data_IF_864866649889
#
_entry.id   IF_864866649889
#
_cell.length_a   1.000
_cell.length_b   1.000
_cell.length_c   1.000
_cell.angle_alpha   90.00
_cell.angle_beta   90.00
_cell.angle_gamma   90.00
#
_symmetry.space_group_name_H-M   'P 1'
#
loop_
_entity.id
_entity.type
_entity.pdbx_description
1 polymer ?
#
# COMPACT_ATOMS: atom_id res chain seq x y z
N UNK A 1 -27.17 -17.60 -29.61
CA UNK A 1 -27.07 -17.11 -28.67
C UNK A 1 -26.69 -15.76 -28.34
N UNK A 2 -27.32 -14.70 -28.18
CA UNK A 2 -27.23 -13.52 -28.10
C UNK A 2 -26.23 -13.38 -27.39
N UNK A 3 -25.08 -12.04 -27.67
CA UNK A 3 -23.75 -11.79 -27.28
C UNK A 3 -23.65 -11.20 -25.67
N UNK A 4 -24.94 -10.57 -25.23
CA UNK A 4 -25.32 -10.76 -24.18
C UNK A 4 -25.03 -11.80 -23.30
N UNK A 5 -25.89 -13.07 -23.38
CA UNK A 5 -25.67 -14.25 -22.79
C UNK A 5 -24.72 -15.07 -22.54
N UNK A 6 -23.76 -14.85 -23.97
CA UNK A 6 -22.39 -15.26 -24.02
C UNK A 6 -21.46 -14.29 -22.89
N UNK A 7 -21.38 -13.14 -22.79
CA UNK A 7 -20.87 -12.52 -21.68
C UNK A 7 -21.33 -12.85 -20.46
N UNK A 8 -22.42 -13.16 -19.94
CA UNK A 8 -23.28 -13.22 -18.72
C UNK A 8 -22.59 -14.62 -18.42
N UNK A 9 -22.62 -15.73 -19.14
CA UNK A 9 -22.19 -16.97 -18.80
C UNK A 9 -20.27 -17.36 -18.55
N UNK A 10 -19.82 -16.49 -19.25
CA UNK A 10 -18.63 -16.17 -18.87
C UNK A 10 -18.28 -15.77 -17.54
N UNK A 11 -18.92 -14.82 -17.23
CA UNK A 11 -18.59 -13.68 -16.03
C UNK A 11 -18.71 -15.18 -14.63
N UNK A 12 -20.41 -15.46 -15.04
CA UNK A 12 -20.41 -16.55 -14.48
C UNK A 12 -19.27 -17.66 -14.10
N UNK A 13 -18.61 -18.24 -15.57
CA UNK A 13 -17.64 -19.39 -14.98
C UNK A 13 -16.43 -18.98 -14.57
N UNK A 14 -16.16 -17.35 -14.85
CA UNK A 14 -14.84 -16.93 -14.11
C UNK A 14 -14.89 -16.83 -12.48
N UNK A 15 -16.20 -16.37 -11.77
CA UNK A 15 -16.34 -16.62 -10.85
C UNK A 15 -16.41 -18.26 -10.57
N UNK A 16 -17.00 -19.02 -10.94
CA UNK A 16 -16.46 -20.28 -10.04
C UNK A 16 -15.47 -21.00 -10.21
N UNK A 17 -14.55 -20.03 -11.60
CA UNK A 17 -12.54 -20.73 -11.16
C UNK A 17 -12.39 -19.68 -10.30
N UNK A 18 -12.37 -18.91 -9.90
CA UNK A 18 -12.43 -17.97 -8.60
C UNK A 18 -12.50 -18.63 -7.45
N UNK A 19 -13.93 -19.54 -7.61
CA UNK A 19 -14.34 -19.96 -6.00
C UNK A 19 -13.89 -21.67 -5.75
N UNK A 20 -13.17 -22.18 -6.57
CA UNK A 20 -12.19 -23.05 -6.73
C UNK A 20 -10.65 -22.52 -6.43
N UNK A 21 -10.01 -21.91 -7.27
CA UNK A 21 -9.00 -21.34 -6.52
C UNK A 21 -8.78 -21.04 -5.32
N UNK A 22 -9.77 -19.95 -4.55
CA UNK A 22 -9.79 -19.80 -3.29
C UNK A 22 -10.19 -21.39 -2.10
N UNK A 23 -10.80 -21.92 -2.61
CA UNK A 23 -11.06 -22.99 -2.16
C UNK A 23 -9.49 -23.83 -1.91
N UNK A 24 -8.51 -24.55 -2.58
CA UNK A 24 -7.62 -24.88 -3.40
C UNK A 24 -6.12 -24.43 -2.31
N UNK A 25 -6.39 -22.81 -2.18
CA UNK A 25 -5.29 -22.23 -1.82
C UNK A 25 -5.90 -22.22 -0.48
N UNK A 26 -7.54 -22.25 0.18
CA UNK A 26 -7.55 -22.61 1.87
C UNK A 26 -6.52 -23.51 2.33
N UNK A 27 -7.09 -24.90 1.68
CA UNK A 27 -6.78 -26.37 1.52
C UNK A 27 -4.98 -26.02 1.78
N UNK A 28 -4.27 -25.18 1.11
CA UNK A 28 -3.25 -25.05 1.09
C UNK A 28 -2.81 -24.73 2.31
N UNK A 29 -3.11 -23.16 2.63
CA UNK A 29 -2.96 -22.63 3.84
C UNK A 29 -3.67 -23.84 5.31
N UNK A 30 -4.34 -24.72 4.83
CA UNK A 30 -4.48 -25.35 6.36
C UNK A 30 -3.19 -26.78 6.11
N UNK A 31 -2.60 -26.98 5.12
CA UNK A 31 -1.38 -27.78 5.07
C UNK A 31 -0.44 -27.61 5.81
N UNK A 32 -0.24 -25.97 5.51
CA UNK A 32 0.78 -25.32 5.51
C UNK A 32 0.61 -24.82 7.73
N UNK A 33 -0.29 -24.87 7.99
CA UNK A 33 -0.51 -24.71 9.52
C UNK A 33 -0.18 -25.78 9.91
N UNK A 34 -0.43 -26.85 9.51
CA UNK A 34 -0.28 -28.30 10.09
C UNK A 34 1.52 -28.64 9.96
N UNK A 35 1.84 -28.46 8.78
CA UNK A 35 3.51 -28.77 8.42
C UNK A 35 4.35 -27.49 9.47
N UNK A 36 3.52 -26.12 9.52
CA UNK A 36 4.25 -25.57 11.14
C UNK A 36 4.32 -25.87 12.03
N UNK A 37 2.84 -26.43 12.65
CA UNK A 37 2.88 -27.29 13.66
C UNK A 37 3.79 -28.32 13.74
N UNK A 38 4.14 -29.26 12.70
CA UNK A 38 4.63 -30.35 13.32
C UNK A 38 6.08 -29.88 13.06
N UNK A 39 6.70 -29.03 12.57
CA UNK A 39 7.97 -28.41 12.25
C UNK A 39 8.38 -28.24 13.69
N UNK A 40 7.45 -27.36 14.57
CA UNK A 40 7.93 -26.38 15.29
C UNK A 40 8.21 -28.12 16.76
N UNK A 41 7.71 -28.73 16.88
CA UNK A 41 7.69 -29.66 17.44
C UNK A 41 8.73 -30.70 17.28
N UNK A 42 9.22 -30.91 15.73
CA UNK A 42 10.44 -31.95 15.45
C UNK A 42 11.48 -30.74 15.53
N UNK A 43 11.30 -29.81 15.61
CA UNK A 43 12.52 -28.54 15.73
C UNK A 43 12.99 -28.25 17.78
N UNK A 44 12.07 -28.51 18.48
CA UNK A 44 11.71 -28.11 19.68
C UNK A 44 13.30 -28.99 20.13
N UNK A 45 14.09 -27.97 20.61
CA UNK A 45 15.70 -28.11 21.37
C UNK A 45 16.28 -28.10 20.24
N UNK A 46 16.39 -28.23 18.78
CA UNK A 46 17.28 -28.18 17.50
C UNK A 46 17.88 -26.77 17.83
N UNK A 47 18.92 -26.79 17.21
CA UNK A 47 19.87 -25.53 16.43
C UNK A 47 19.71 -24.88 15.32
N UNK A 48 18.86 -25.88 14.76
CA UNK A 48 18.10 -25.52 12.90
C UNK A 48 17.40 -24.53 12.81
N UNK A 49 18.12 -23.86 12.30
CA UNK A 49 17.57 -22.31 11.86
C UNK A 49 16.24 -22.19 11.59
N UNK A 50 15.19 -21.07 12.04
CA UNK A 50 14.22 -20.64 11.27
C UNK A 50 13.58 -21.50 10.40
N UNK A 51 13.17 -22.43 10.52
CA UNK A 51 12.32 -23.58 9.50
C UNK A 51 10.50 -23.00 9.90
N UNK A 52 10.23 -22.85 11.01
CA UNK A 52 9.16 -21.89 11.16
C UNK A 52 9.12 -20.71 10.45
N UNK A 53 9.99 -20.05 10.36
CA UNK A 53 9.88 -18.81 9.43
C UNK A 53 9.57 -18.90 8.02
N UNK A 54 10.06 -20.21 7.72
CA UNK A 54 9.66 -20.44 6.16
C UNK A 54 8.26 -20.56 5.65
N UNK A 55 7.67 -21.61 6.42
CA UNK A 55 6.26 -22.22 6.56
C UNK A 55 5.48 -20.83 6.73
N UNK A 56 5.95 -20.04 7.99
CA UNK A 56 5.15 -18.85 7.88
C UNK A 56 4.88 -17.94 6.69
N UNK A 57 6.02 -17.46 6.13
CA UNK A 57 6.00 -16.42 5.13
C UNK A 57 5.69 -17.47 3.79
N UNK A 58 5.64 -18.71 3.59
CA UNK A 58 4.60 -19.28 2.68
C UNK A 58 2.88 -19.11 3.26
N UNK A 59 2.30 -19.27 4.01
CA UNK A 59 1.59 -18.82 4.32
C UNK A 59 0.97 -17.82 4.19
N UNK A 60 1.84 -16.85 4.91
CA UNK A 60 1.34 -15.38 4.45
C UNK A 60 1.15 -14.78 3.12
N UNK A 61 1.32 -15.91 2.14
CA UNK A 61 1.65 -15.39 0.64
C UNK A 61 0.10 -15.89 0.21
N UNK A 62 -0.12 -17.31 0.77
CA UNK A 62 -1.15 -18.07 0.13
C UNK A 62 -2.33 -17.51 0.99
N UNK A 63 -2.60 -16.89 2.27
CA UNK A 63 -3.58 -15.30 2.29
C UNK A 63 -3.50 -14.45 1.83
N UNK A 64 -2.14 -13.69 1.80
CA UNK A 64 -2.56 -12.46 0.32
C UNK A 64 -3.38 -13.16 -0.93
N UNK A 65 -3.08 -14.47 -1.51
CA UNK A 65 -3.61 -14.66 -2.58
C UNK A 65 -5.03 -14.85 -2.40
N UNK A 66 -5.60 -15.35 -1.22
CA UNK A 66 -6.97 -15.72 -0.71
C UNK A 66 -7.70 -14.11 -1.31
N UNK A 67 -6.97 -13.29 -0.69
CA UNK A 67 -7.51 -11.69 -0.67
C UNK A 67 -7.77 -11.11 -2.05
N UNK A 68 -6.53 -11.58 -2.79
CA UNK A 68 -6.99 -10.97 -4.47
C UNK A 68 -7.97 -11.37 -4.94
N UNK A 69 -8.02 -12.69 -4.70
CA UNK A 69 -8.97 -13.52 -5.46
C UNK A 69 -10.76 -13.33 -5.13
N UNK A 70 -10.76 -13.27 -3.44
CA UNK A 70 -11.67 -12.60 -3.23
C UNK A 70 -12.42 -10.96 -3.44
N UNK A 71 -11.35 -10.01 -3.68
CA UNK A 71 -11.34 -8.63 -4.51
C UNK A 71 -12.31 -9.23 -5.84
N UNK A 72 -11.22 -9.94 -6.81
CA UNK A 72 -11.72 -10.44 -8.15
C UNK A 72 -13.37 -10.34 -8.59
N UNK A 73 -13.63 -11.60 -7.54
CA UNK A 73 -14.97 -12.22 -7.49
C UNK A 73 -15.76 -11.12 -7.04
N UNK A 74 -15.79 -10.32 -5.98
CA UNK A 74 -16.89 -9.18 -6.06
C UNK A 74 -16.82 -7.99 -6.80
N UNK A 75 -15.33 -7.82 -7.44
CA UNK A 75 -15.72 -7.16 -8.68
C UNK A 75 -16.48 -7.56 -9.79
N UNK A 76 -16.63 -8.95 -9.94
CA UNK A 76 -16.94 -9.57 -11.31
C UNK A 76 -18.62 -9.51 -10.97
N UNK A 77 -18.98 -9.99 -9.92
CA UNK A 77 -20.71 -9.72 -9.20
C UNK A 77 -21.21 -8.86 -9.17
N UNK A 78 -20.00 -7.64 -8.69
CA UNK A 78 -20.70 -6.38 -8.76
C UNK A 78 -20.94 -6.30 -10.52
N UNK A 79 -19.59 -6.12 -11.28
CA UNK A 79 -20.03 -5.99 -12.59
C UNK A 79 -21.19 -6.56 -13.20
N UNK A 80 -21.55 -8.19 -13.16
CA UNK A 80 -22.48 -8.65 -13.31
C UNK A 80 -23.95 -7.80 -12.62
N UNK A 81 -24.16 -7.82 -11.90
CA UNK A 81 -25.42 -7.19 -11.11
C UNK A 81 -25.75 -6.23 -12.47
N UNK A 82 -24.64 -5.15 -12.58
CA UNK A 82 -24.81 -3.70 -13.05
C UNK A 82 -24.95 -4.28 -14.91
N UNK A 83 -24.73 -5.05 -15.47
CA UNK A 83 -25.15 -5.43 -16.54
C UNK A 83 -26.99 -6.23 -16.47
N UNK A 84 -27.63 -6.37 -15.73
CA UNK A 84 -28.78 -6.48 -15.90
C UNK A 84 -29.53 -5.20 -15.74
N UNK A 85 -29.26 -4.01 -15.39
CA UNK A 85 -29.86 -3.17 -15.47
C UNK A 85 -29.15 -1.80 -16.29
N UNK A 86 -29.64 -2.71 -17.60
CA UNK A 86 -29.87 -1.63 -18.90
C UNK A 86 -31.34 -0.88 -18.68
N UNK A 87 -31.62 0.27 -17.70
CA UNK A 87 -32.31 1.31 -17.86
C UNK A 87 -31.71 2.76 -17.56
N UNK A 88 -31.70 3.29 -18.31
CA UNK A 88 -31.47 4.83 -18.86
C UNK A 88 -31.26 5.46 -17.24
N UNK A 89 -30.05 5.24 -16.54
CA UNK A 89 -29.96 6.59 -15.66
C UNK A 89 -29.83 7.52 -16.23
N UNK A 90 -30.84 8.56 -15.89
CA UNK A 90 -31.25 9.91 -16.24
C UNK A 90 -29.81 10.37 -16.16
N UNK A 91 -29.28 11.26 -16.95
CA UNK A 91 -27.61 12.01 -16.85
C UNK A 91 -27.93 12.74 -15.60
N UNK A 92 -27.08 12.96 -14.43
CA UNK A 92 -27.24 13.91 -13.26
C UNK A 92 -27.34 15.18 -14.00
N UNK A 93 -28.45 15.69 -13.57
CA UNK A 93 -28.74 17.06 -14.10
C UNK A 93 -27.70 17.91 -12.85
N UNK A 94 -26.77 18.23 -13.66
CA UNK A 94 -25.42 19.66 -13.58
C UNK A 94 -26.35 20.68 -12.82
N UNK A 95 -26.33 20.48 -11.51
CA UNK A 95 -26.84 21.86 -11.00
C UNK A 95 -25.74 22.61 -11.32
N UNK A 96 -26.27 24.11 -11.91
CA UNK A 96 -25.08 24.73 -11.68
C UNK A 96 -24.36 25.39 -10.22
N UNK A 97 -22.91 25.38 -9.88
CA UNK A 97 -22.26 25.85 -9.06
C UNK A 97 -22.67 27.06 -8.23
N UNK A 98 -23.30 27.16 -7.32
CA UNK A 98 -23.49 28.35 -6.64
C UNK A 98 -22.64 29.04 -6.26
N UNK A 99 -21.90 29.74 -6.71
CA UNK A 99 -20.36 30.64 -5.90
C UNK A 99 -21.04 30.62 -4.35
N UNK A 100 -20.61 29.50 -3.71
CA UNK A 100 -20.14 29.56 -2.38
C UNK A 100 -19.17 31.23 -2.41
N UNK A 101 -18.96 32.05 -1.53
CA UNK A 101 -17.79 32.42 -1.28
C UNK A 101 -16.52 31.94 -0.50
N UNK A 102 -15.35 32.16 -0.59
CA UNK A 102 -14.49 31.32 0.01
C UNK A 102 -14.26 31.88 1.42
N UNK A 103 -14.70 30.54 2.44
CA UNK A 103 -14.63 29.94 3.69
C UNK A 103 -13.33 29.99 3.79
N UNK A 104 -12.65 31.24 4.60
CA UNK A 104 -11.48 30.60 5.09
C UNK A 104 -10.88 29.88 5.76
N UNK A 105 -10.26 28.68 5.30
CA UNK A 105 -9.60 27.42 6.05
C UNK A 105 -9.15 27.73 7.33
N UNK A 106 -9.71 27.75 8.05
CA UNK A 106 -9.70 27.92 10.11
C UNK A 106 -9.01 26.62 10.00
N UNK A 107 -7.47 26.96 9.75
CA UNK A 107 -6.60 25.75 10.74
C UNK A 107 -6.68 25.09 11.24
N UNK A 108 -7.51 23.75 11.92
CA UNK A 108 -7.51 22.91 12.44
C UNK A 108 -6.24 21.36 11.89
N UNK A 109 -5.09 22.21 11.81
CA UNK A 109 -3.82 21.74 11.83
C UNK A 109 -3.36 21.37 13.14
N UNK A 110 -4.13 20.00 13.43
CA UNK A 110 -3.20 19.55 15.02
C UNK A 110 -1.97 19.65 14.49
N UNK A 111 -1.11 20.11 15.37
CA UNK A 111 0.21 20.01 15.09
C UNK A 111 0.92 18.49 14.96
N UNK A 112 1.73 18.40 13.92
CA UNK A 112 2.51 17.02 14.13
C UNK A 112 3.07 16.67 15.55
N UNK A 113 2.83 15.36 15.48
CA UNK A 113 2.71 14.49 16.99
C UNK A 113 4.43 14.48 16.68
N UNK A 114 5.18 15.27 17.64
CA UNK A 114 6.72 14.87 17.81
C UNK A 114 7.31 13.92 18.82
N UNK A 115 7.26 13.09 17.92
CA UNK A 115 8.29 11.66 18.26
C UNK A 115 9.49 12.07 18.95
N UNK A 116 9.91 11.70 19.81
CA UNK A 116 10.65 11.97 21.29
C UNK A 116 12.29 10.94 20.42
N UNK A 117 12.71 11.56 20.36
CA UNK A 117 14.18 11.11 19.96
C UNK A 117 14.44 9.69 20.43
N UNK A 118 14.36 9.44 21.68
CA UNK A 118 14.49 8.06 22.44
C UNK A 118 13.17 6.86 21.73
N UNK A 119 12.39 7.44 21.01
CA UNK A 119 11.65 6.88 20.33
C UNK A 119 12.09 6.23 19.33
N UNK A 120 12.34 7.41 18.35
CA UNK A 120 13.04 7.14 16.73
C UNK A 120 14.04 6.16 17.54
N UNK A 121 15.15 6.25 18.30
CA UNK A 121 16.62 5.47 18.35
C UNK A 121 15.85 3.70 18.82
N UNK A 122 14.70 3.94 19.72
CA UNK A 122 14.38 2.32 20.06
C UNK A 122 13.85 1.62 18.45
N UNK A 123 13.01 2.61 17.83
CA UNK A 123 12.31 2.21 15.90
C UNK A 123 13.76 2.05 15.45
N UNK A 124 14.96 2.56 15.23
CA UNK A 124 16.05 2.58 14.32
C UNK A 124 16.60 1.14 14.81
N UNK A 125 16.78 0.43 15.91
CA UNK A 125 17.29 -0.55 16.82
C UNK A 125 16.41 -1.75 16.41
N UNK A 126 15.13 -1.36 16.36
CA UNK A 126 14.29 -2.67 15.63
C UNK A 126 14.30 -3.28 14.10
N UNK A 127 14.91 -2.08 13.33
CA UNK A 127 15.09 -2.27 12.01
C UNK A 127 16.36 -3.74 11.59
N UNK A 128 16.27 -3.96 10.49
CA UNK A 128 17.47 -4.92 10.16
C UNK A 128 18.62 -3.97 9.63
N UNK A 129 20.01 -4.37 9.23
CA UNK A 129 21.44 -3.44 9.27
C UNK A 129 20.99 -2.64 7.96
N UNK A 130 21.74 -1.57 7.26
CA UNK A 130 21.17 -1.11 6.42
C UNK A 130 21.82 -1.24 5.30
N UNK A 131 20.76 -1.03 4.48
CA UNK A 131 20.88 -1.43 3.13
C UNK A 131 22.03 -0.84 2.45
N UNK A 132 22.57 -2.05 1.88
CA UNK A 132 24.02 -1.91 0.95
C UNK A 132 23.26 -1.72 -0.50
N UNK A 133 23.83 -0.49 -0.99
CA UNK A 133 23.20 -0.15 -2.51
C UNK A 133 23.38 -1.24 -3.37
N UNK A 134 22.72 -1.80 -4.49
CA UNK A 134 23.14 -2.80 -5.37
C UNK A 134 23.01 -4.23 -5.19
N UNK A 135 22.53 -4.60 -3.80
CA UNK A 135 22.81 -5.84 -3.16
C UNK A 135 21.44 -6.69 -3.41
N UNK A 136 20.36 -5.80 -4.17
CA UNK A 136 18.84 -6.10 -4.08
C UNK A 136 18.31 -6.40 -2.49
N UNK A 137 19.01 -6.16 -1.40
CA UNK A 137 18.61 -5.90 0.04
C UNK A 137 17.34 -5.11 -0.14
N UNK A 138 15.79 -5.44 0.59
CA UNK A 138 14.38 -4.74 0.83
C UNK A 138 15.12 -3.80 1.67
N UNK A 139 14.50 -2.74 1.64
CA UNK A 139 14.13 -1.55 2.64
C UNK A 139 13.31 -1.67 3.79
N UNK A 140 13.63 -1.59 5.00
CA UNK A 140 12.23 -2.05 5.92
C UNK A 140 11.89 -0.73 6.51
N UNK A 141 10.88 -0.54 7.01
CA UNK A 141 10.73 0.84 7.83
C UNK A 141 9.40 0.64 8.95
N UNK A 142 9.52 1.62 9.59
CA UNK A 142 8.95 1.88 10.93
C UNK A 142 8.06 3.16 10.60
N UNK A 143 6.45 3.30 10.83
CA UNK A 143 5.88 4.71 10.81
C UNK A 143 4.88 4.50 11.95
N UNK A 144 4.86 6.02 12.65
CA UNK A 144 4.23 6.23 13.53
C UNK A 144 3.25 7.36 13.34
N UNK A 145 2.03 7.27 13.37
CA UNK A 145 0.92 7.82 12.95
C UNK A 145 0.69 8.90 14.11
N UNK A 146 -0.47 9.63 13.76
CA UNK A 146 -0.62 10.69 14.63
C UNK A 146 -0.93 10.17 16.19
N UNK A 147 -1.93 8.99 16.34
CA UNK A 147 -2.11 7.92 17.78
C UNK A 147 -0.63 7.63 18.28
N UNK A 148 0.40 7.73 17.73
CA UNK A 148 1.79 7.30 18.21
C UNK A 148 1.33 5.69 18.03
N UNK A 149 0.71 5.23 17.28
CA UNK A 149 0.43 3.80 16.67
C UNK A 149 1.85 3.50 15.71
N UNK A 150 2.75 2.59 15.98
CA UNK A 150 3.52 1.87 15.27
C UNK A 150 3.22 0.69 14.32
N UNK A 151 3.44 1.40 12.78
CA UNK A 151 3.37 -0.13 11.77
C UNK A 151 4.76 -0.65 10.99
N UNK A 152 4.66 -1.44 10.66
CA UNK A 152 5.31 -2.26 10.23
C UNK A 152 5.47 -2.30 8.43
N UNK A 153 7.03 -1.74 7.37
CA UNK A 153 6.85 -1.91 6.61
C UNK A 153 7.76 -1.86 5.72
N UNK A 154 7.50 -2.73 4.81
CA UNK A 154 9.14 -3.59 3.74
C UNK A 154 8.94 -3.31 2.22
N UNK A 155 9.76 -2.93 1.84
CA UNK A 155 10.09 -2.41 0.08
C UNK A 155 9.98 -3.69 -0.66
N UNK A 156 8.42 -4.08 -1.56
CA UNK A 156 8.10 -5.28 -1.63
C UNK A 156 7.16 -5.02 -3.20
N UNK A 157 7.36 -5.29 -4.12
CA UNK A 157 6.14 -4.92 -5.28
C UNK A 157 4.80 -6.04 -4.77
N UNK A 158 3.97 -4.73 -4.73
CA UNK A 158 2.56 -5.07 -3.98
C UNK A 158 1.89 -4.18 -4.90
N UNK A 159 0.03 -4.10 -4.50
CA UNK A 159 -0.49 -2.98 -5.00
C UNK A 159 -0.61 -1.60 -5.07
N UNK A 160 0.50 -1.50 -3.98
CA UNK A 160 0.91 -0.33 -3.42
C UNK A 160 1.64 0.60 -4.76
N UNK A 161 2.54 0.06 -5.20
CA UNK A 161 3.26 -0.13 -6.54
C UNK A 161 2.62 0.62 -8.29
N UNK A 162 0.98 -0.38 -7.48
CA UNK A 162 0.42 -0.03 -8.97
C UNK A 162 -0.04 1.23 -8.35
N UNK A 163 -0.68 1.39 -7.62
CA UNK A 163 -1.25 3.10 -6.70
C UNK A 163 -0.24 3.99 -6.88
N UNK A 164 1.01 4.26 -6.73
CA UNK A 164 1.63 5.23 -7.05
C UNK A 164 2.01 5.31 -8.68
N UNK A 165 2.24 4.46 -9.16
CA UNK A 165 2.17 4.53 -10.83
C UNK A 165 0.75 5.27 -11.03
N UNK A 166 -0.62 4.99 -10.49
CA UNK A 166 -1.56 5.29 -11.07
C UNK A 166 -1.55 7.15 -11.36
N UNK A 167 -1.27 7.00 -9.82
CA UNK A 167 -1.43 8.70 -9.54
C UNK A 167 -0.31 9.50 -10.16
N UNK A 168 0.74 8.99 -10.78
CA UNK A 168 1.70 9.63 -11.65
C UNK A 168 1.42 9.45 -13.12
N UNK A 169 0.88 8.60 -13.72
CA UNK A 169 0.05 8.75 -14.57
C UNK A 169 -1.09 9.86 -14.89
N UNK A 170 -1.80 10.07 -13.41
CA UNK A 170 -2.68 10.91 -13.69
C UNK A 170 -2.00 12.47 -13.56
N UNK A 171 -0.86 12.48 -12.99
CA UNK A 171 0.11 13.65 -13.04
C UNK A 171 0.59 14.03 -14.18
N UNK A 172 0.71 12.81 -15.50
CA UNK A 172 1.15 12.98 -16.67
C UNK A 172 2.76 12.87 -16.64
N UNK A 173 3.11 12.25 -15.54
CA UNK A 173 4.16 11.35 -15.85
C UNK A 173 4.80 10.93 -17.03
N UNK A 174 6.09 11.09 -17.54
CA UNK A 174 6.00 10.59 -18.99
C UNK A 174 7.29 9.37 -19.15
N UNK A 175 7.15 9.03 -17.39
CA UNK A 175 8.08 7.98 -17.23
C UNK A 175 7.99 6.57 -16.51
N UNK A 176 6.69 6.31 -16.53
CA UNK A 176 5.56 4.98 -15.67
C UNK A 176 5.86 3.86 -16.55
N UNK A 177 6.14 2.50 -16.02
CA UNK A 177 6.21 2.26 -14.33
C UNK A 177 7.53 2.59 -13.90
N UNK A 178 7.55 3.40 -12.63
CA UNK A 178 8.92 3.68 -12.20
C UNK A 178 9.14 2.74 -11.38
N UNK A 179 10.29 2.20 -11.66
CA UNK A 179 10.98 1.19 -10.40
C UNK A 179 11.12 1.55 -8.90
N UNK A 180 11.30 2.87 -8.76
CA UNK A 180 10.92 3.47 -6.95
C UNK A 180 9.69 3.40 -6.33
N UNK A 181 8.59 2.83 -7.23
CA UNK A 181 7.00 3.11 -6.98
C UNK A 181 6.80 1.83 -6.12
N UNK A 182 8.20 0.86 -5.54
CA UNK A 182 8.27 0.00 -4.43
C UNK A 182 9.07 0.37 -3.52
N UNK A 183 9.52 1.65 -3.38
CA UNK A 183 10.31 2.40 -2.28
C UNK A 183 9.39 2.20 -1.34
N UNK A 184 10.00 2.41 0.15
CA UNK A 184 8.75 2.69 0.98
C UNK A 184 8.28 3.66 1.19
N UNK A 185 8.78 4.24 1.19
CA UNK A 185 7.92 5.79 1.13
C UNK A 185 7.12 6.01 0.25
N UNK A 186 7.22 6.33 -0.95
CA UNK A 186 6.30 6.12 -1.66
C UNK A 186 4.92 4.82 -1.50
N UNK A 187 5.22 4.16 -1.21
CA UNK A 187 3.82 3.17 -0.98
C UNK A 187 3.35 3.87 0.29
N UNK A 188 3.97 4.01 1.33
CA UNK A 188 3.69 4.69 2.30
C UNK A 188 2.53 5.98 1.72
N UNK A 189 3.17 6.99 1.14
CA UNK A 189 2.64 8.45 0.57
C UNK A 189 1.26 7.60 -0.48
N UNK A 190 0.64 6.61 -1.06
CA UNK A 190 -0.30 5.83 -1.64
C UNK A 190 -0.94 5.63 -0.55
N UNK A 191 -0.62 4.90 0.34
CA UNK A 191 -1.39 4.08 1.67
C UNK A 191 -2.14 5.41 2.18
N UNK A 192 -1.23 6.60 2.67
CA UNK A 192 -1.57 7.44 3.06
C UNK A 192 -3.34 8.13 2.26
N UNK A 193 -2.60 8.47 1.09
CA UNK A 193 -3.39 8.77 -0.57
C UNK A 193 -5.03 8.00 -0.18
N UNK A 194 -4.89 6.30 0.34
CA UNK A 194 -6.06 5.69 0.11
C UNK A 194 -7.06 6.17 1.00
N UNK A 195 -6.04 5.90 2.34
CA UNK A 195 -6.54 5.63 3.96
C UNK A 195 -6.66 6.60 4.20
N UNK A 196 -5.74 7.60 4.11
CA UNK A 196 -5.89 9.00 5.17
C UNK A 196 -7.07 9.60 4.90
N UNK A 197 -8.27 9.71 4.36
CA UNK A 197 -9.20 10.20 4.27
C UNK A 197 -10.39 9.31 5.24
N UNK A 198 -10.56 8.22 5.48
CA UNK A 198 -10.71 7.46 6.58
C UNK A 198 -9.95 6.95 7.75
N UNK A 199 -9.13 7.80 8.29
CA UNK A 199 -7.76 7.85 8.71
C UNK A 199 -7.53 9.48 9.28
N UNK A 200 -7.73 9.95 10.03
CA UNK A 200 -7.20 11.54 10.10
C UNK A 200 -6.03 10.99 10.60
N UNK A 201 -5.51 9.62 11.78
CA UNK A 201 -4.33 9.43 12.21
C UNK A 201 -3.14 9.60 11.34
N UNK A 202 -3.64 9.53 9.93
CA UNK A 202 -2.46 9.45 8.82
C UNK A 202 -2.00 10.44 8.02
N UNK A 203 -2.77 11.81 8.49
CA UNK A 203 -2.45 12.90 7.61
C UNK A 203 -0.59 13.34 8.25
N UNK A 204 -0.29 12.76 9.43
CA UNK A 204 1.38 13.15 9.22
C UNK A 204 1.85 12.06 9.90
N UNK A 205 2.58 11.32 9.50
CA UNK A 205 3.39 10.73 9.60
C UNK A 205 4.78 10.64 9.97
N UNK A 206 5.29 9.74 11.03
CA UNK A 206 7.16 9.90 10.83
C UNK A 206 7.31 8.59 10.50
N UNK A 207 8.12 8.23 9.85
CA UNK A 207 8.72 7.39 8.79
C UNK A 207 10.37 7.06 9.48
N UNK A 208 10.70 5.64 9.87
CA UNK A 208 12.37 5.07 10.20
C UNK A 208 12.34 4.23 9.11
N UNK A 209 13.65 4.60 7.90
CA UNK A 209 13.89 3.35 7.27
C UNK A 209 15.32 3.07 7.36
N UNK A 210 15.88 1.58 7.24
CA UNK A 210 17.21 1.09 6.99
C UNK A 210 18.08 1.33 5.64
N UNK A 211 17.59 3.14 4.96
CA UNK A 211 17.97 3.04 3.88
C UNK A 211 18.07 4.57 3.91
N UNK A 212 19.05 5.57 2.89
CA UNK A 212 18.76 6.84 2.59
C UNK A 212 18.46 6.60 1.44
N UNK A 213 17.00 7.33 1.47
CA UNK A 213 16.34 8.16 -0.20
C UNK A 213 16.78 8.13 -1.15
N UNK A 214 16.81 7.03 -2.31
CA UNK A 214 17.71 7.20 -3.67
C UNK A 214 17.34 9.08 -4.24
N UNK A 215 18.55 9.58 -4.84
CA UNK A 215 18.34 10.45 -5.83
C UNK A 215 18.64 10.61 -6.93
N UNK A 216 17.95 11.69 -7.55
CA UNK A 216 17.81 11.55 -8.85
C UNK A 216 15.95 12.82 -9.52
N UNK A 217 16.20 12.35 -11.02
CA UNK A 217 14.99 12.80 -11.35
C UNK A 217 13.88 12.12 -10.99
N UNK A 218 13.51 11.15 -10.76
CA UNK A 218 12.12 10.51 -10.37
C UNK A 218 12.88 9.75 -8.60
N UNK A 219 13.30 10.30 -8.04
CA UNK A 219 13.73 10.31 -6.55
C UNK A 219 12.23 9.95 -5.46
N UNK A 220 12.21 9.53 -4.59
CA UNK A 220 11.63 9.69 -3.66
C UNK A 220 11.50 11.16 -3.20
N UNK A 221 12.71 11.54 -2.99
CA UNK A 221 12.82 13.73 -2.94
C UNK A 221 11.83 13.94 -3.56
N UNK A 222 11.87 13.95 -5.03
CA UNK A 222 10.68 14.73 -6.28
C UNK A 222 9.55 13.71 -5.65
N UNK A 223 9.40 13.07 -6.16
CA UNK A 223 7.92 12.21 -6.14
C UNK A 223 7.27 12.08 -4.96
N UNK A 224 7.92 12.35 -3.76
CA UNK A 224 6.79 12.09 -2.59
C UNK A 224 5.94 13.47 -2.63
N UNK A 225 6.39 14.42 -2.72
CA UNK A 225 5.18 15.39 -2.70
C UNK A 225 4.03 15.47 -3.90
N UNK A 226 4.28 14.85 -4.89
CA UNK A 226 4.00 14.54 -5.98
C UNK A 226 2.44 13.60 -5.59
N UNK A 227 2.74 12.59 -4.80
CA UNK A 227 2.01 11.41 -4.59
C UNK A 227 1.12 11.65 -3.43
N UNK A 228 1.77 12.05 -2.34
CA UNK A 228 0.96 12.70 -1.15
C UNK A 228 0.03 13.44 -1.38
N UNK A 229 -1.13 13.35 -0.83
CA UNK A 229 -2.30 14.20 -0.44
C UNK A 229 -1.67 15.64 -0.49
N UNK A 230 -2.40 16.11 -0.61
CA UNK A 230 -2.38 18.13 -0.30
C UNK A 230 -2.98 17.74 1.31
N UNK A 231 -2.02 19.05 2.26
CA UNK A 231 -2.86 19.01 3.25
C UNK A 231 -2.09 17.49 3.88
N UNK A 232 -1.44 16.38 3.50
CA UNK A 232 -0.39 15.44 4.27
C UNK A 232 1.13 15.56 4.94
N UNK A 233 1.27 15.14 5.02
CA UNK A 233 2.92 15.64 5.65
C UNK A 233 3.69 13.74 6.08
N UNK A 234 4.94 13.69 5.22
CA UNK A 234 5.55 12.42 5.74
C UNK A 234 7.01 12.96 6.46
N UNK A 235 7.61 13.14 7.51
CA UNK A 235 8.96 12.55 7.77
C UNK A 235 9.93 11.88 7.82
N UNK A 236 10.98 11.44 6.97
CA UNK A 236 11.47 10.56 6.78
C UNK A 236 12.71 10.77 7.31
N UNK A 237 13.57 9.87 8.61
CA UNK A 237 14.58 9.17 9.14
C UNK A 237 15.26 8.00 8.45
N UNK A 238 15.91 8.68 7.92
CA UNK A 238 16.89 7.33 7.01
C UNK A 238 18.48 7.01 7.78
N UNK A 239 19.22 6.30 6.94
CA UNK A 239 20.74 5.90 8.28
C UNK A 239 21.29 7.24 7.48
N UNK A 240 22.14 7.48 7.95
CA UNK A 240 23.38 8.23 8.04
C UNK A 240 23.36 9.56 8.66
N UNK A 241 22.24 9.81 9.40
CA UNK A 241 21.47 11.04 10.17
C UNK A 241 20.30 11.58 8.93
N UNK A 242 20.08 11.00 7.86
CA UNK A 242 19.02 11.73 6.70
C UNK A 242 18.00 11.78 7.77
N UNK A 243 17.22 12.99 7.78
CA UNK A 243 15.48 13.73 7.84
C UNK A 243 15.27 14.33 7.31
N UNK A 244 14.32 14.90 6.52
CA UNK A 244 13.52 15.17 6.04
C UNK A 244 12.20 15.11 5.70
N UNK A 245 11.63 16.15 5.86
CA UNK A 245 9.78 16.53 5.71
C UNK A 245 9.33 16.57 4.54
N UNK A 246 8.65 16.00 4.01
CA UNK A 246 7.47 16.11 2.94
C UNK A 246 6.11 16.32 2.76
N UNK A 247 5.64 17.71 2.27
CA UNK A 247 4.28 17.92 2.44
C UNK A 247 3.32 17.63 1.21
N UNK A 248 2.58 17.05 1.09
CA UNK A 248 1.92 16.41 -0.19
C UNK A 248 1.15 17.81 -0.80
N UNK A 249 0.33 17.66 -2.27
CA UNK A 249 0.00 18.95 -2.88
C UNK A 249 1.27 19.08 -3.89
N UNK A 250 2.63 18.46 -4.34
CA UNK A 250 3.39 19.28 -4.86
C UNK A 250 2.83 18.76 -6.54
N UNK A 251 3.19 19.98 -6.96
CA UNK A 251 3.27 20.24 -8.30
C UNK A 251 4.76 19.33 -9.03
N UNK A 252 4.64 18.52 -9.93
CA UNK A 252 5.26 17.85 -10.77
C UNK A 252 5.94 18.86 -11.65
N UNK A 253 7.34 18.41 -11.45
CA UNK A 253 8.23 19.46 -12.57
C UNK A 253 8.14 19.03 -14.28
N UNK A 254 7.28 17.76 -14.33
CA UNK A 254 7.40 17.42 -16.21
C UNK A 254 6.16 18.11 -16.46
N UNK A 255 5.53 18.97 -15.90
CA UNK A 255 4.12 19.83 -16.07
C UNK A 255 4.76 21.07 -16.73
#
# INVERSE_FOLDING_TARGET
MNDFEAVTAAIAAGIAAIGQAQEAARQSSGALTEATAALTEATAGSAIADLPGVTQRARDKVDATIRRLSRASEQLRAYSAGLGRSTAQPAPQRTPPTAQPPADPASDASPPVRVLKERLDELRAELPPPVEQGRGQKTHGRWVDTRGRVHAMVSESDEWKEKVNAVLTGEGCPRVPIARASDVELRLAAMMREKGESDPGMRHVTLVINNVPCRGPYSCDRLLPVVLPDGYTITVHGTDGYVKTYTGGGVPRWR
#
